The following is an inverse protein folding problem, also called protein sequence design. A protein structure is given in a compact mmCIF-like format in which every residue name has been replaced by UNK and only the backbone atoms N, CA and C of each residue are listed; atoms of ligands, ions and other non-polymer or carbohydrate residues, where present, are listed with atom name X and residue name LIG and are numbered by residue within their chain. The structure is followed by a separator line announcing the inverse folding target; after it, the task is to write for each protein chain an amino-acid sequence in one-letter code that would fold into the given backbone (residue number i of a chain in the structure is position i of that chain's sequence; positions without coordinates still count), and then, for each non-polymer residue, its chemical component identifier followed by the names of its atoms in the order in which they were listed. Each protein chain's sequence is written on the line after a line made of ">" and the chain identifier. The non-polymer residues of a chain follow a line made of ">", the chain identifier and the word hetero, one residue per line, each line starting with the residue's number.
data_IF_073266203869
#
_entry.id   IF_073266203869
#
_cell.length_a   1.000
_cell.length_b   1.000
_cell.length_c   1.000
_cell.angle_alpha   90.00
_cell.angle_beta   90.00
_cell.angle_gamma   90.00
#
_symmetry.space_group_name_H-M   'P 1'
#
loop_
_entity.id
_entity.type
_entity.pdbx_description
1 polymer ?
#
# COMPACT_ATOMS: atom_id res chain seq x y z
N UNK A 1 3.16 19.50 5.37
CA UNK A 1 3.51 19.20 3.90
C UNK A 1 4.52 19.53 3.10
N UNK A 2 5.13 21.02 3.13
CA UNK A 2 6.30 21.28 2.35
C UNK A 2 7.25 20.32 3.30
N UNK A 3 7.82 20.14 4.46
CA UNK A 3 9.01 19.59 5.35
C UNK A 3 9.60 17.94 5.12
N UNK A 4 8.41 17.40 4.69
CA UNK A 4 8.96 15.92 4.27
C UNK A 4 9.12 15.70 2.80
N UNK A 5 8.75 16.09 2.07
CA UNK A 5 9.14 16.18 0.81
C UNK A 5 10.80 16.86 0.87
N UNK A 6 11.00 17.51 1.51
CA UNK A 6 12.64 17.79 1.93
C UNK A 6 13.66 16.70 2.24
N UNK A 7 13.00 15.91 3.10
CA UNK A 7 13.43 14.17 3.47
C UNK A 7 14.34 13.13 2.37
N UNK A 8 13.45 13.40 1.03
CA UNK A 8 13.29 12.63 0.32
C UNK A 8 14.15 13.24 -0.70
N UNK A 9 15.25 12.13 -1.51
CA UNK A 9 15.49 12.43 -2.92
C UNK A 9 15.15 13.14 -3.81
N UNK A 10 15.08 14.70 -4.51
CA UNK A 10 15.03 15.03 -5.78
C UNK A 10 13.68 13.83 -6.81
N UNK A 11 12.90 13.25 -7.07
CA UNK A 11 12.93 12.23 -8.10
C UNK A 11 13.26 12.60 -9.03
N UNK A 12 13.87 11.25 -9.77
CA UNK A 12 14.12 10.95 -11.08
C UNK A 12 12.93 11.32 -11.94
N UNK A 13 11.82 10.83 -11.15
CA UNK A 13 10.74 10.28 -12.38
C UNK A 13 10.20 11.82 -12.81
N UNK A 14 10.57 12.88 -13.18
CA UNK A 14 9.70 13.68 -14.32
C UNK A 14 9.57 12.89 -15.30
N UNK A 15 7.85 12.69 -15.73
CA UNK A 15 7.31 12.17 -16.97
C UNK A 15 8.28 12.51 -18.45
N UNK A 16 9.39 13.36 -18.31
CA UNK A 16 10.20 14.45 -19.28
C UNK A 16 11.26 13.79 -19.95
N UNK A 17 11.93 12.31 -18.60
CA UNK A 17 13.13 11.77 -19.21
C UNK A 17 12.68 10.28 -19.87
N UNK A 18 13.96 10.36 -20.98
CA UNK A 18 13.64 9.19 -21.35
C UNK A 18 14.58 7.69 -20.61
N UNK A 19 14.41 6.89 -20.51
CA UNK A 19 14.03 5.70 -19.99
C UNK A 19 15.86 5.42 -19.34
N UNK A 20 16.88 5.57 -20.26
CA UNK A 20 18.14 5.60 -20.18
C UNK A 20 18.57 6.73 -19.13
N UNK A 21 18.06 7.98 -18.97
CA UNK A 21 18.50 8.93 -17.79
C UNK A 21 17.50 8.70 -16.57
N UNK A 22 16.46 8.09 -16.13
CA UNK A 22 16.21 7.28 -15.57
C UNK A 22 17.25 6.78 -14.22
N UNK A 23 17.16 7.56 -13.28
CA UNK A 23 17.80 7.26 -11.93
C UNK A 23 17.17 6.08 -11.62
N UNK A 24 17.76 4.63 -11.43
CA UNK A 24 17.25 3.69 -10.70
C UNK A 24 17.07 3.53 -9.22
N UNK A 25 18.17 4.34 -8.70
CA UNK A 25 18.22 4.89 -7.35
C UNK A 25 18.84 5.85 -6.76
N UNK A 26 18.16 6.55 -6.00
CA UNK A 26 18.70 7.96 -5.29
C UNK A 26 18.55 7.24 -3.45
N UNK A 27 19.41 7.87 -3.05
CA UNK A 27 19.61 8.05 -1.28
C UNK A 27 19.72 9.47 -1.14
N UNK A 28 19.17 10.29 0.11
CA UNK A 28 19.60 11.57 0.96
C UNK A 28 19.27 11.11 1.82
N UNK A 29 20.23 11.27 2.69
CA UNK A 29 20.41 11.33 4.83
C UNK A 29 20.23 13.16 5.05
N UNK A 30 19.59 12.60 5.66
CA UNK A 30 19.13 14.29 6.38
C UNK A 30 19.24 14.44 8.14
N UNK A 31 20.56 15.18 8.55
CA UNK A 31 20.56 15.47 9.78
C UNK A 31 19.71 16.09 10.64
N UNK A 32 19.17 15.82 11.84
CA UNK A 32 18.71 17.17 12.06
C UNK A 32 19.46 17.46 13.78
N UNK A 33 19.24 18.77 14.09
CA UNK A 33 20.07 19.07 15.25
C UNK A 33 19.97 18.24 16.93
N UNK A 34 18.74 18.19 16.68
CA UNK A 34 18.80 16.46 17.74
C UNK A 34 20.08 15.69 17.88
N UNK A 35 20.59 15.43 17.02
CA UNK A 35 21.64 14.45 16.33
C UNK A 35 20.84 13.10 15.52
N UNK A 36 19.62 13.00 15.56
CA UNK A 36 18.85 12.56 14.66
C UNK A 36 18.82 12.56 13.46
N UNK A 37 18.42 11.33 12.65
CA UNK A 37 18.74 11.40 11.02
C UNK A 37 17.42 10.51 10.53
N UNK A 38 17.16 11.04 9.09
CA UNK A 38 16.00 10.74 8.34
C UNK A 38 16.80 10.47 7.05
N UNK A 39 16.34 8.82 6.59
CA UNK A 39 17.42 8.45 5.37
C UNK A 39 16.43 8.00 4.41
N UNK A 40 16.01 9.00 3.28
CA UNK A 40 15.14 8.91 2.17
C UNK A 40 16.01 8.30 1.16
N UNK A 41 14.70 7.22 0.62
CA UNK A 41 15.26 6.51 -0.82
C UNK A 41 14.23 6.05 -1.48
N UNK A 42 14.69 6.21 -2.97
CA UNK A 42 13.96 6.49 -3.89
C UNK A 42 14.57 5.09 -4.90
N UNK A 43 13.42 4.06 -5.46
CA UNK A 43 14.06 2.72 -6.27
C UNK A 43 12.83 3.08 -7.67
N UNK A 44 13.33 3.04 -8.47
CA UNK A 44 12.66 2.96 -10.01
C UNK A 44 11.76 1.69 -9.60
N UNK A 45 10.45 1.67 -9.79
CA UNK A 45 9.92 0.28 -9.86
C UNK A 45 9.71 0.21 -11.09
N UNK A 46 10.32 0.18 -11.90
CA UNK A 46 10.37 -0.63 -13.25
C UNK A 46 11.45 -1.91 -13.00
N UNK A 47 12.23 -1.55 -11.79
CA UNK A 47 13.45 -2.62 -11.83
C UNK A 47 13.11 -3.14 -10.15
N UNK A 48 12.45 -3.29 -9.56
CA UNK A 48 12.23 -2.91 -8.49
C UNK A 48 11.33 -3.40 -7.47
N UNK A 49 10.69 -4.32 -6.99
CA UNK A 49 8.91 -4.02 -6.14
C UNK A 49 9.74 -4.04 -4.89
N UNK A 50 9.17 -3.53 -3.44
CA UNK A 50 9.53 -3.72 -2.61
C UNK A 50 10.30 -4.31 -1.69
N UNK A 51 9.44 -5.82 -1.66
CA UNK A 51 10.61 -7.25 -1.13
C UNK A 51 12.23 -6.87 -1.59
N UNK A 52 12.09 -6.31 -2.98
CA UNK A 52 13.76 -6.04 -3.44
C UNK A 52 14.17 -4.72 -2.71
N UNK A 53 13.76 -3.88 -2.58
CA UNK A 53 14.02 -2.61 -2.20
C UNK A 53 14.33 -2.27 -0.55
N UNK A 54 14.00 -3.47 0.38
CA UNK A 54 14.07 -4.07 1.50
C UNK A 54 15.00 -5.29 1.71
N UNK A 55 15.44 -6.04 0.24
CA UNK A 55 15.71 -7.20 0.37
C UNK A 55 17.76 -7.13 0.84
N UNK A 56 18.22 -6.36 0.35
CA UNK A 56 19.69 -5.44 0.42
C UNK A 56 19.88 -5.10 2.57
N UNK A 57 20.56 -5.87 3.00
CA UNK A 57 21.19 -5.29 4.19
C UNK A 57 21.29 -4.16 4.76
N UNK A 58 21.67 -3.08 3.45
CA UNK A 58 21.81 -1.69 3.76
C UNK A 58 21.29 -0.37 2.74
N UNK A 59 19.74 -0.79 2.57
CA UNK A 59 18.75 0.36 2.51
C UNK A 59 17.60 0.34 3.52
N UNK A 60 17.71 1.20 3.82
CA UNK A 60 16.60 2.22 4.40
C UNK A 60 15.72 2.61 3.51
N UNK A 61 14.40 2.75 4.02
CA UNK A 61 13.44 3.53 3.50
C UNK A 61 12.52 4.44 4.11
N UNK A 62 12.56 5.70 4.18
CA UNK A 62 12.04 6.88 4.72
C UNK A 62 11.25 7.78 3.81
N UNK A 63 10.15 7.41 3.16
CA UNK A 63 9.56 8.29 2.87
C UNK A 63 7.86 8.80 3.05
N UNK A 64 7.49 10.30 3.14
CA UNK A 64 6.53 10.45 3.35
C UNK A 64 5.90 11.78 2.61
N UNK A 65 5.04 11.94 1.79
CA UNK A 65 4.05 12.87 2.07
C UNK A 65 2.34 13.11 0.74
N UNK A 66 1.49 13.50 1.46
CA UNK A 66 0.29 13.72 0.79
C UNK A 66 -0.88 12.37 0.67
N UNK A 67 -0.50 11.98 2.21
CA UNK A 67 -1.70 10.72 3.01
C UNK A 67 -1.92 10.86 4.26
N UNK A 68 -3.23 10.40 4.22
CA UNK A 68 -3.45 10.17 5.85
C UNK A 68 -3.31 8.66 6.12
N UNK A 69 -2.18 8.65 7.36
CA UNK A 69 -2.22 7.36 7.84
C UNK A 69 -3.06 7.01 8.88
N UNK A 70 -3.82 6.26 8.88
CA UNK A 70 -4.57 5.38 9.78
C UNK A 70 -4.07 4.31 10.20
N UNK A 71 -4.04 4.34 11.63
CA UNK A 71 -3.21 2.60 12.05
C UNK A 71 -4.75 2.13 12.48
N UNK A 72 -4.53 1.34 12.07
CA UNK A 72 -5.65 0.03 12.75
C UNK A 72 -4.63 -0.89 13.65
N UNK A 73 -5.25 -0.62 15.29
CA UNK A 73 -4.56 -1.03 15.99
C UNK A 73 -5.07 -2.79 15.75
N UNK A 74 -4.02 -3.94 15.86
CA UNK A 74 -4.41 -5.06 16.05
C UNK A 74 -5.37 -5.91 17.17
N UNK A 75 -6.86 -6.23 17.10
CA UNK A 75 -7.35 -7.17 17.86
C UNK A 75 -7.18 -8.20 16.64
N UNK A 76 -6.38 -8.88 17.30
CA UNK A 76 -5.62 -10.55 17.58
C UNK A 76 -5.51 -11.15 15.74
N UNK A 77 -6.08 -10.47 14.63
CA UNK A 77 -6.28 -10.99 13.54
C UNK A 77 -5.28 -10.89 12.27
N UNK A 78 -5.33 -11.47 11.63
CA UNK A 78 -4.50 -11.49 10.12
C UNK A 78 -4.47 -10.73 9.42
N UNK A 79 -3.58 -10.06 8.48
CA UNK A 79 -3.57 -9.14 7.48
C UNK A 79 -4.07 -8.61 6.94
N UNK A 80 -4.98 -10.17 6.08
CA UNK A 80 -6.82 -10.26 5.93
C UNK A 80 -7.69 -9.23 6.26
N UNK A 81 -7.74 -9.66 7.21
CA UNK A 81 -8.56 -8.33 8.06
C UNK A 81 -8.28 -6.65 8.10
N UNK A 82 -7.24 -6.52 8.13
CA UNK A 82 -6.67 -5.06 7.91
C UNK A 82 -7.34 -4.79 6.66
N UNK A 83 -6.58 -5.45 5.53
CA UNK A 83 -7.23 -5.56 4.25
C UNK A 83 -8.32 -5.29 3.82
N UNK A 84 -9.21 -6.64 4.74
CA UNK A 84 -10.87 -6.54 4.79
C UNK A 84 -11.49 -5.13 5.30
N UNK A 85 -10.96 -4.50 6.04
CA UNK A 85 -11.51 -3.64 7.13
C UNK A 85 -11.21 -2.33 6.01
N UNK A 86 -9.89 -2.04 5.62
CA UNK A 86 -9.84 -1.04 4.55
C UNK A 86 -10.52 -0.83 3.66
N UNK A 87 -10.57 -2.06 2.79
CA UNK A 87 -12.17 -2.05 1.50
C UNK A 87 -12.80 -2.19 1.56
N UNK A 88 -13.66 -2.54 2.97
CA UNK A 88 -14.76 -2.29 3.37
C UNK A 88 -15.08 -0.64 3.24
N UNK A 89 -14.21 0.00 4.06
CA UNK A 89 -14.51 1.11 4.12
C UNK A 89 -14.28 1.66 2.46
N UNK A 90 -13.42 2.03 1.93
CA UNK A 90 -13.59 2.05 0.63
C UNK A 90 -14.84 1.70 0.00
N UNK A 91 -15.60 0.78 -0.10
CA UNK A 91 -16.66 0.46 -0.84
C UNK A 91 -17.87 1.15 -0.28
N UNK A 92 -17.80 1.49 1.31
CA UNK A 92 -18.93 2.52 1.70
C UNK A 92 -19.24 4.16 1.10
N UNK A 93 -17.59 4.08 1.34
CA UNK A 93 -17.19 5.60 0.27
C UNK A 93 -17.61 5.73 -1.46
N UNK A 94 -17.70 4.60 -1.70
CA UNK A 94 -17.83 4.33 -3.29
C UNK A 94 -19.45 4.47 -3.36
N UNK A 95 -20.02 3.43 -2.42
CA UNK A 95 -21.47 3.68 -2.39
C UNK A 95 -22.35 5.32 -2.32
N UNK A 96 -21.69 5.89 -1.28
CA UNK A 96 -21.83 7.47 -0.81
C UNK A 96 -21.98 7.94 -2.48
N UNK A 97 -20.23 7.89 -3.09
CA UNK A 97 -20.18 8.49 -4.27
C UNK A 97 -21.44 7.88 -5.64
N UNK A 98 -21.63 6.70 -5.37
CA UNK A 98 -22.75 6.45 -6.16
C UNK A 98 -24.12 7.17 -6.71
N UNK A 99 -24.90 7.31 -4.92
CA UNK A 99 -25.47 7.55 -5.38
C UNK A 99 -25.57 9.02 -5.50
N UNK A 100 -24.36 10.12 -5.52
CA UNK A 100 -24.40 11.70 -5.75
C UNK A 100 -23.79 11.67 -7.22
N UNK A 101 -23.22 10.43 -7.99
CA UNK A 101 -23.49 10.53 -9.80
C UNK A 101 -24.26 9.70 -10.25
N UNK A 102 -25.63 9.67 -9.58
CA UNK A 102 -27.45 9.21 -10.44
C UNK A 102 -26.77 7.88 -10.72
N UNK A 103 -26.01 7.05 -9.69
CA UNK A 103 -25.83 5.65 -9.97
C UNK A 103 -25.02 4.60 -10.62
N UNK A 104 -24.40 5.39 -11.11
CA UNK A 104 -23.13 4.97 -12.63
C UNK A 104 -22.14 4.44 -11.98
N UNK A 105 -22.33 3.96 -10.86
CA UNK A 105 -21.42 2.88 -10.23
C UNK A 105 -21.58 1.58 -9.93
N UNK A 106 -21.46 0.45 -10.81
CA UNK A 106 -22.08 -0.32 -10.62
C UNK A 106 -20.95 -1.58 -9.59
N UNK A 107 -19.59 -1.62 -9.40
CA UNK A 107 -18.80 -2.73 -8.62
C UNK A 107 -17.72 -1.40 -8.45
N UNK A 108 -17.44 -2.14 -6.80
CA UNK A 108 -15.78 -1.49 -6.43
C UNK A 108 -14.77 -3.03 -6.37
N UNK A 109 -13.87 -2.39 -7.06
CA UNK A 109 -13.15 -3.89 -7.09
C UNK A 109 -11.26 -3.04 -6.29
N UNK A 110 -11.01 -4.41 -5.68
CA UNK A 110 -9.58 -4.42 -5.48
C UNK A 110 -8.83 -5.07 -6.04
N UNK A 111 -7.63 -4.00 -6.31
CA UNK A 111 -6.21 -4.82 -6.54
C UNK A 111 -5.22 -5.18 -5.71
N UNK A 112 -5.17 -6.04 -5.31
CA UNK A 112 -3.97 -6.22 -4.26
C UNK A 112 -2.84 -7.27 -4.63
N UNK A 113 -1.41 -7.01 -4.66
CA UNK A 113 -0.37 -7.54 -5.14
C UNK A 113 -0.35 -8.71 -4.20
N UNK A 114 0.77 -9.55 -4.75
CA UNK A 114 1.23 -10.64 -4.38
C UNK A 114 2.72 -10.84 -4.43
N UNK A 115 3.81 -10.85 -3.38
CA UNK A 115 4.76 -11.14 -3.76
C UNK A 115 4.87 -12.77 -4.21
N UNK A 116 5.81 -13.32 -5.37
CA UNK A 116 5.68 -14.96 -5.91
C UNK A 116 6.53 -15.36 -5.47
N UNK A 117 7.79 -14.86 -5.09
CA UNK A 117 9.06 -15.70 -4.58
C UNK A 117 8.77 -16.96 -3.49
N UNK A 118 7.72 -17.30 -3.02
CA UNK A 118 7.92 -18.06 -2.18
C UNK A 118 6.29 -18.78 -2.33
N UNK A 119 5.65 -19.02 -4.07
CA UNK A 119 4.79 -19.10 -4.35
C UNK A 119 5.28 -19.79 -5.98
N UNK A 120 6.53 -19.73 -6.19
CA UNK A 120 7.28 -20.33 -7.56
C UNK A 120 7.04 -21.75 -7.37
N UNK A 121 7.99 -22.69 -8.38
CA UNK A 121 8.18 -23.99 -8.04
C UNK A 121 9.49 -24.42 -8.98
N UNK A 122 10.68 -24.57 -8.27
CA UNK A 122 10.95 -23.97 -6.97
C UNK A 122 10.58 -23.29 -6.74
N UNK A 123 10.81 -22.41 -5.41
CA UNK A 123 10.50 -21.34 -4.82
C UNK A 123 11.78 -20.48 -5.09
N UNK A 124 11.52 -19.54 -5.37
CA UNK A 124 12.54 -18.05 -5.60
C UNK A 124 13.41 -18.31 -4.26
N UNK A 125 14.60 -17.29 -4.47
CA UNK A 125 15.89 -17.00 -3.51
C UNK A 125 14.63 -15.81 -2.48
N UNK A 126 14.55 -15.73 -1.86
CA UNK A 126 14.06 -14.38 -0.67
C UNK A 126 14.50 -12.90 -1.28
N UNK A 127 15.84 -13.13 -1.46
CA UNK A 127 16.80 -11.75 -1.86
C UNK A 127 17.16 -11.52 -3.39
N UNK A 128 15.61 -12.54 -4.10
CA UNK A 128 15.84 -12.21 -5.12
C UNK A 128 15.43 -10.67 -6.01
N UNK A 129 16.33 -10.25 -6.56
CA UNK A 129 15.65 -8.88 -7.58
C UNK A 129 14.94 -8.90 -8.39
N UNK A 130 14.15 -7.58 -8.65
CA UNK A 130 12.94 -7.66 -9.64
C UNK A 130 12.09 -7.47 -9.25
N UNK A 131 10.96 -7.05 -10.30
CA UNK A 131 9.70 -7.56 -10.04
C UNK A 131 8.88 -9.00 -9.90
N UNK A 132 8.62 -9.07 -8.96
CA UNK A 132 8.48 -10.74 -8.45
C UNK A 132 7.10 -10.93 -7.70
N UNK A 133 6.11 -9.69 -8.24
CA UNK A 133 4.59 -9.88 -7.80
C UNK A 133 3.32 -10.00 -9.54
N UNK A 134 2.39 -10.57 -8.98
CA UNK A 134 1.27 -10.28 -9.72
C UNK A 134 0.01 -9.61 -8.49
N UNK A 135 -0.82 -9.30 -9.16
CA UNK A 135 -1.59 -8.31 -9.41
C UNK A 135 -2.95 -9.93 -8.92
N UNK A 136 -3.91 -9.15 -7.84
CA UNK A 136 -5.12 -9.94 -8.32
C UNK A 136 -6.52 -9.55 -7.69
N UNK A 137 -7.33 -9.83 -8.33
CA UNK A 137 -8.67 -8.87 -8.39
C UNK A 137 -9.93 -9.00 -6.85
N UNK A 138 -10.44 -8.54 -6.32
CA UNK A 138 -11.50 -8.85 -5.32
C UNK A 138 -12.48 -7.51 -5.95
N UNK A 139 -13.84 -8.35 -6.33
CA UNK A 139 -14.82 -7.30 -6.84
C UNK A 139 -16.24 -7.40 -5.97
N UNK A 140 -16.76 -6.58 -5.43
CA UNK A 140 -17.80 -6.10 -4.70
C UNK A 140 -18.79 -5.68 -5.66
N UNK A 141 -20.14 -6.06 -5.97
CA UNK A 141 -21.17 -5.22 -6.45
C UNK A 141 -21.74 -4.22 -5.50
N UNK A 142 -21.95 -3.20 -6.42
CA UNK A 142 -22.81 -2.03 -6.04
C UNK A 142 -24.01 -2.15 -6.72
N UNK A 143 -24.70 -3.45 -6.70
CA UNK A 143 -26.08 -3.36 -7.32
C UNK A 143 -26.71 -3.03 -6.47
N UNK A 144 -27.13 -3.86 -5.42
CA UNK A 144 -27.28 -3.85 -3.94
C UNK A 144 -26.86 -3.21 -2.96
N UNK A 145 -27.29 -2.97 -1.89
CA UNK A 145 -26.64 -1.94 -0.51
C UNK A 145 -26.97 -2.85 0.21
N UNK A 146 -26.17 -4.22 0.39
CA UNK A 146 -25.74 -5.29 1.52
C UNK A 146 -24.74 -4.63 1.81
N UNK A 147 -25.45 -5.57 3.15
CA UNK A 147 -24.89 -5.24 4.45
C UNK A 147 -23.15 -5.75 4.25
N UNK A 148 -22.29 -4.22 4.49
CA UNK A 148 -20.62 -4.90 4.57
C UNK A 148 -20.35 -5.50 6.27
N UNK A 149 -19.88 -6.26 5.36
CA UNK A 149 -19.23 -7.49 6.59
C UNK A 149 -18.03 -7.52 6.44
N UNK A 150 -17.16 -6.95 7.57
CA UNK A 150 -15.66 -7.80 7.12
C UNK A 150 -15.28 -9.09 7.42
N UNK A 151 -16.10 -10.08 7.61
CA UNK A 151 -15.66 -11.43 7.97
C UNK A 151 -16.35 -11.78 6.36
N UNK A 152 -17.13 -11.67 5.69
CA UNK A 152 -17.51 -11.68 4.36
C UNK A 152 -16.39 -11.35 3.62
N UNK A 153 -15.46 -10.34 3.60
CA UNK A 153 -15.07 -9.30 2.74
C UNK A 153 -13.55 -10.42 2.86
N UNK A 154 -13.06 -10.46 4.26
CA UNK A 154 -11.92 -11.53 4.61
C UNK A 154 -12.30 -12.72 3.86
N UNK A 155 -13.03 -13.39 3.23
CA UNK A 155 -13.17 -14.54 2.58
C UNK A 155 -13.09 -14.62 1.28
N UNK A 156 -13.48 -13.20 0.79
CA UNK A 156 -13.77 -12.84 -0.87
C UNK A 156 -11.89 -11.92 -1.14
N UNK A 157 -11.35 -11.53 0.02
CA UNK A 157 -10.00 -11.53 0.02
C UNK A 157 -8.95 -12.37 -0.19
N UNK A 158 -9.10 -13.74 0.88
CA UNK A 158 -8.71 -14.57 0.84
C UNK A 158 -8.41 -15.77 -0.08
N UNK A 159 -9.69 -16.19 -0.96
CA UNK A 159 -10.09 -16.90 -1.95
C UNK A 159 -9.07 -16.84 -3.21
N UNK A 160 -8.90 -15.37 -3.66
CA UNK A 160 -8.30 -15.43 -4.74
C UNK A 160 -6.76 -15.18 -4.50
N UNK A 161 -6.51 -15.39 -3.27
CA UNK A 161 -4.70 -14.90 -2.59
C UNK A 161 -4.66 -16.79 -2.81
N UNK A 162 -5.33 -17.73 -2.23
CA UNK A 162 -4.95 -18.95 -2.67
C UNK A 162 -4.85 -19.42 -3.80
N UNK A 163 -5.96 -18.91 -5.03
CA UNK A 163 -5.85 -19.21 -6.18
C UNK A 163 -4.42 -18.44 -6.93
N UNK A 164 -3.53 -18.40 -6.46
CA UNK A 164 -2.30 -17.90 -7.43
C UNK A 164 -1.54 -18.30 -7.92
N UNK A 165 -1.61 -19.94 -7.65
CA UNK A 165 -0.93 -20.48 -9.06
C UNK A 165 -1.84 -20.59 -10.53
N UNK A 166 -3.10 -20.59 -10.36
CA UNK A 166 -3.34 -19.82 -11.95
C UNK A 166 -3.48 -18.86 -12.20
N UNK A 167 -3.27 -17.52 -11.77
CA UNK A 167 -2.58 -16.23 -11.94
C UNK A 167 -0.86 -16.35 -12.35
N UNK A 168 -0.43 -16.74 -12.28
CA UNK A 168 1.26 -17.20 -12.71
C UNK A 168 1.08 -17.25 -14.19
N UNK A 169 -0.08 -18.19 -14.79
CA UNK A 169 -0.17 -18.37 -16.06
C UNK A 169 -0.95 -18.00 -17.31
N UNK A 170 -1.44 -16.70 -16.30
CA UNK A 170 -1.90 -15.76 -17.47
C UNK A 170 -1.29 -14.68 -18.29
N UNK A 171 -1.30 -15.60 -19.09
CA UNK A 171 -1.22 -14.24 -20.79
C UNK A 171 -1.68 -12.98 -21.05
N UNK A 172 -3.21 -12.63 -19.99
CA UNK A 172 -3.55 -11.24 -19.93
C UNK A 172 -3.16 -10.50 -19.03
N UNK A 173 -2.33 -10.69 -18.73
CA UNK A 173 -1.74 -10.13 -17.15
C UNK A 173 -1.68 -8.33 -17.48
N UNK A 174 -1.29 -8.48 -18.74
CA UNK A 174 -1.06 -6.86 -19.29
C UNK A 174 -2.27 -6.17 -19.17
N UNK A 175 -3.94 -6.56 -19.84
CA UNK A 175 -4.81 -6.48 -20.20
C UNK A 175 -5.17 -5.94 -18.86
N UNK A 176 -4.89 -7.44 -17.55
CA UNK A 176 -4.89 -6.96 -16.10
C UNK A 176 -4.68 -5.38 -15.61
N UNK A 177 -3.68 -5.12 -16.09
CA UNK A 177 -2.89 -4.09 -15.62
C UNK A 177 -3.62 -2.88 -16.31
N UNK A 178 -4.08 -2.73 -17.56
CA UNK A 178 -4.80 -1.62 -17.93
C UNK A 178 -5.81 -1.54 -17.31
N UNK A 179 -7.12 -3.07 -17.26
CA UNK A 179 -7.97 -2.43 -16.16
C UNK A 179 -8.11 -1.74 -14.82
N UNK A 180 -6.41 -1.55 -14.06
CA UNK A 180 -6.58 -1.28 -13.25
C UNK A 180 -5.97 0.43 -13.67
N UNK A 181 -5.97 0.84 -14.90
CA UNK A 181 -5.19 2.21 -14.68
C UNK A 181 -6.06 2.88 -15.79
N UNK A 182 -7.28 1.90 -16.06
CA UNK A 182 -7.93 2.69 -17.35
C UNK A 182 -9.72 2.80 -15.84
N UNK A 183 -9.92 4.04 -15.53
CA UNK A 183 -10.67 4.22 -14.73
C UNK A 183 -12.15 3.31 -15.46
N UNK A 184 -12.81 2.44 -16.14
CA UNK A 184 -14.16 1.70 -16.17
C UNK A 184 -15.36 3.04 -15.80
N UNK A 185 -15.99 4.01 -16.15
CA UNK A 185 -16.68 5.06 -16.36
C UNK A 185 -18.25 4.28 -14.80
N UNK A 186 -17.89 2.62 -15.51
CA UNK A 186 -18.86 2.27 -14.24
C UNK A 186 -18.61 1.26 -13.15
N UNK A 187 -16.94 1.41 -13.02
CA UNK A 187 -16.13 0.40 -11.81
C UNK A 187 -15.08 1.48 -11.05
N UNK A 188 -14.91 1.47 -9.89
CA UNK A 188 -14.14 2.19 -9.23
C UNK A 188 -12.83 1.47 -8.39
N UNK A 189 -11.91 1.28 -9.10
CA UNK A 189 -10.43 0.42 -8.63
C UNK A 189 -9.88 1.01 -7.47
N UNK A 190 -9.47 0.35 -5.92
CA UNK A 190 -8.86 0.69 -5.25
C UNK A 190 -7.53 -0.28 -5.19
N UNK A 191 -6.43 0.03 -5.72
CA UNK A 191 -5.16 -0.64 -5.27
C UNK A 191 -4.95 -0.66 -4.11
N UNK A 192 -4.70 -2.01 -3.78
CA UNK A 192 -4.13 -2.44 -2.23
C UNK A 192 -2.75 -3.13 -2.23
N UNK A 193 -1.71 -2.36 -1.64
CA UNK A 193 -0.14 -3.24 -1.02
C UNK A 193 -0.19 -3.26 0.10
N UNK A 194 0.24 -4.52 0.36
CA UNK A 194 0.87 -4.94 1.78
C UNK A 194 2.16 -5.23 1.69
N UNK A 195 2.76 -4.49 2.74
CA UNK A 195 4.92 -4.71 3.06
C UNK A 195 4.88 -5.17 4.21
N UNK A 196 3.53 -5.79 5.10
CA UNK A 196 4.09 -6.10 6.11
C UNK A 196 4.78 -7.31 6.21
N UNK A 197 5.12 -7.00 7.30
CA UNK A 197 6.42 -8.37 7.55
C UNK A 197 7.49 -8.38 6.70
N UNK A 198 7.95 -7.30 6.44
CA UNK A 198 8.81 -7.05 5.44
C UNK A 198 9.82 -6.17 6.77
N UNK A 199 10.82 -6.77 6.73
CA UNK A 199 11.99 -6.55 7.59
C UNK A 199 12.98 -5.03 7.96
N UNK A 200 12.32 -4.05 7.01
CA UNK A 200 12.61 -2.26 7.51
C UNK A 200 12.83 -1.90 8.51
N UNK A 201 12.32 -2.62 9.99
CA UNK A 201 13.04 -2.31 11.23
C UNK A 201 14.19 -3.22 11.55
N UNK A 202 14.48 -3.43 10.66
CA UNK A 202 15.45 -4.32 11.32
C UNK A 202 17.27 -4.29 10.94
N UNK A 203 16.68 -3.28 10.04
CA UNK A 203 18.00 -2.51 9.31
C UNK A 203 18.82 -2.08 10.03
N UNK A 204 19.96 -1.73 10.32
CA UNK A 204 21.08 -1.40 11.19
C UNK A 204 22.62 -1.20 10.28
N UNK A 205 22.97 0.00 10.54
CA UNK A 205 24.31 0.64 9.69
C UNK A 205 25.13 0.50 10.90
N UNK A 206 24.67 -0.33 12.18
CA UNK A 206 26.24 0.30 13.21
C UNK A 206 25.61 1.19 13.85
N UNK A 207 24.40 2.35 14.24
CA UNK A 207 24.06 3.03 14.74
C UNK A 207 22.64 3.08 15.14
N UNK A 208 22.34 1.99 15.37
CA UNK A 208 20.72 1.18 15.76
C UNK A 208 19.93 1.14 14.52
N UNK A 209 18.50 0.55 14.66
CA UNK A 209 17.26 0.28 14.04
C UNK A 209 16.46 1.91 13.67
N UNK A 210 15.45 1.60 12.52
CA UNK A 210 14.79 3.01 12.48
C UNK A 210 13.77 2.19 13.62
N UNK A 211 13.33 3.32 14.22
CA UNK A 211 12.32 4.06 15.18
C UNK A 211 10.90 4.11 14.74
N UNK A 212 11.04 4.15 13.28
CA UNK A 212 9.85 4.81 12.36
C UNK A 212 9.69 4.97 10.76
N UNK A 213 9.11 4.36 9.99
CA UNK A 213 9.21 3.80 8.53
C UNK A 213 7.82 4.38 8.01
N UNK A 214 7.99 4.59 6.82
CA UNK A 214 6.80 5.10 6.25
C UNK A 214 7.38 4.95 4.27
N UNK A 215 6.42 4.94 3.66
CA UNK A 215 6.46 5.05 2.12
C UNK A 215 5.97 6.21 1.61
N UNK A 216 6.39 6.37 0.47
CA UNK A 216 6.73 8.17 -0.14
C UNK A 216 5.36 8.70 -0.58
N UNK A 217 5.38 9.82 -1.38
CA UNK A 217 4.03 10.63 -1.87
C UNK A 217 4.09 9.51 -3.20
N UNK A 218 2.61 8.98 -3.39
CA UNK A 218 1.92 8.08 -3.73
C UNK A 218 0.96 9.00 -4.83
N UNK A 219 1.36 9.53 -5.78
CA UNK A 219 0.18 10.48 -6.54
C UNK A 219 -0.43 9.64 -7.30
N UNK A 220 -0.95 8.05 -7.10
CA UNK A 220 -1.97 7.78 -7.52
C UNK A 220 -3.24 7.97 -6.37
N UNK A 221 -4.14 8.56 -6.67
CA UNK A 221 -5.47 8.51 -5.65
C UNK A 221 -6.19 6.97 -5.61
N UNK A 222 -6.85 6.85 -4.05
CA UNK A 222 -7.66 5.93 -3.89
C UNK A 222 -6.80 4.63 -4.20
N UNK A 223 -5.89 4.85 -2.98
CA UNK A 223 -4.94 3.34 -3.00
C UNK A 223 -4.54 3.65 -1.42
N UNK A 224 -4.27 2.47 -0.77
CA UNK A 224 -3.84 1.86 0.15
C UNK A 224 -2.71 0.88 0.41
N UNK A 225 -1.90 1.16 1.78
CA UNK A 225 -0.49 0.94 1.62
C UNK A 225 -0.26 0.14 3.20
N UNK A 226 -0.42 -1.22 3.12
CA UNK A 226 -0.15 -1.85 4.83
C UNK A 226 1.08 -2.11 5.33
N UNK A 227 1.29 -1.49 6.45
CA UNK A 227 2.65 -1.52 6.61
C UNK A 227 2.50 -2.36 8.40
N UNK A 228 3.93 -3.06 8.99
CA UNK A 228 3.62 -3.17 10.66
C UNK A 228 3.72 -2.07 11.20
N UNK A 229 3.28 -1.97 12.70
CA UNK A 229 4.29 -0.63 13.00
C UNK A 229 5.31 -1.33 13.66
N UNK A 230 5.65 -0.27 14.38
CA UNK A 230 7.26 -0.12 15.17
C UNK A 230 7.52 -1.70 15.98
N UNK A 231 6.35 -2.15 16.63
CA UNK A 231 6.46 -3.02 17.77
C UNK A 231 5.90 -4.06 17.13
N UNK A 232 5.81 -4.21 15.97
CA UNK A 232 5.24 -5.54 15.05
C UNK A 232 3.90 -5.73 15.73
N UNK A 233 3.18 -5.19 16.44
CA UNK A 233 1.80 -5.40 17.07
C UNK A 233 0.57 -5.27 16.43
N UNK A 234 0.77 -3.87 15.16
CA UNK A 234 -0.45 -3.62 14.72
C UNK A 234 0.04 -3.50 13.45
N UNK A 235 -0.89 -2.91 12.52
CA UNK A 235 -0.76 -2.52 11.01
C UNK A 235 -1.30 -1.24 11.26
N UNK A 236 -0.29 -0.51 10.44
CA UNK A 236 -0.84 0.85 9.85
C UNK A 236 -0.87 0.59 7.93
N UNK A 237 -2.01 1.71 8.34
CA UNK A 237 -2.35 1.62 6.82
C UNK A 237 -2.17 3.20 6.12
N UNK A 238 -1.65 3.67 5.44
CA UNK A 238 -1.39 4.72 4.36
C UNK A 238 -2.53 4.53 3.51
N UNK A 239 -3.52 5.49 3.62
CA UNK A 239 -4.34 5.66 2.58
C UNK A 239 -4.63 6.80 1.90
N UNK A 240 -5.07 6.85 0.79
CA UNK A 240 -4.81 7.77 -0.70
C UNK A 240 -6.32 8.05 -1.00
N UNK A 241 -6.96 9.36 -0.74
CA UNK A 241 -8.51 9.37 -1.24
C UNK A 241 -8.43 10.67 -1.63
N UNK A 242 -9.18 11.27 -2.43
CA UNK A 242 -9.36 12.37 -2.43
C UNK A 242 -9.76 13.71 -1.57
N UNK A 243 -10.07 14.50 -1.00
CA UNK A 243 -10.25 15.05 0.46
C UNK A 243 -12.02 14.98 0.66
N UNK A 244 -12.91 15.18 -0.46
CA UNK A 244 -14.16 14.79 0.14
C UNK A 244 -14.23 12.97 0.51
N UNK A 245 -13.99 12.30 -0.67
CA UNK A 245 -13.78 10.70 -0.20
C UNK A 245 -13.06 10.22 1.75
N UNK A 246 -12.22 11.21 1.68
CA UNK A 246 -11.23 10.64 3.38
C UNK A 246 -12.12 11.32 4.19
N UNK A 247 -12.75 12.77 4.09
CA UNK A 247 -13.70 12.45 5.23
C UNK A 247 -15.08 11.23 5.53
N UNK A 248 -15.36 10.79 4.74
CA UNK A 248 -16.41 9.73 4.68
C UNK A 248 -15.56 8.61 4.94
N UNK A 249 -14.43 7.98 4.92
CA UNK A 249 -13.51 7.11 5.06
C UNK A 249 -13.40 7.08 6.57
N UNK A 250 -13.19 7.80 7.19
CA UNK A 250 -12.38 8.29 8.49
C UNK A 250 -13.88 8.30 9.31
N UNK A 251 -14.98 8.69 9.10
CA UNK A 251 -16.54 8.85 9.65
C UNK A 251 -17.08 7.61 8.83
N UNK A 252 -16.65 6.39 8.59
CA UNK A 252 -16.82 5.07 8.38
C UNK A 252 -16.23 4.19 9.69
N UNK A 253 -18.09 3.50 10.15
CA UNK A 253 -17.94 2.84 11.46
C UNK A 253 -17.13 1.92 11.72
N UNK A 254 -17.05 0.98 11.06
CA UNK A 254 -15.56 -0.33 11.20
C UNK A 254 -14.28 1.10 11.22
N UNK A 255 -14.01 2.01 10.62
CA UNK A 255 -12.79 2.34 10.94
C UNK A 255 -12.71 3.66 12.43
N UNK A 256 -13.71 4.24 12.55
CA UNK A 256 -14.01 4.35 13.59
C UNK A 256 -13.76 3.77 15.40
N UNK A 257 -14.16 2.51 14.99
CA UNK A 257 -14.18 1.45 15.99
C UNK A 257 -12.51 0.69 15.79
N UNK A 258 -12.00 0.68 15.03
CA UNK A 258 -10.93 -0.65 15.04
C UNK A 258 -9.80 0.40 14.82
N UNK A 259 -9.88 1.37 14.25
CA UNK A 259 -9.30 2.51 13.75
C UNK A 259 -8.75 3.31 14.15
N UNK A 260 -7.28 4.12 14.40
CA UNK A 260 -6.90 5.80 14.77
C UNK A 260 -6.51 6.53 14.07
N UNK A 261 -6.79 7.68 13.31
CA UNK A 261 -6.53 8.73 12.41
C UNK A 261 -4.76 8.93 13.43
N UNK A 262 -3.91 9.31 12.38
CA UNK A 262 -2.48 9.76 12.37
C UNK A 262 -1.52 9.63 14.11
N UNK A 263 -1.55 8.27 14.19
CA UNK A 263 -0.83 8.52 15.73
C UNK A 263 0.26 9.19 15.71
N UNK A 264 0.73 9.77 16.94
CA UNK A 264 1.79 9.69 17.47
C UNK A 264 2.64 8.96 17.55
N UNK A 265 4.06 9.54 16.33
CA UNK A 265 5.53 8.18 15.99
C UNK A 265 5.96 7.74 17.71
N UNK A 266 5.40 6.38 18.44
CA UNK A 266 5.86 6.34 19.44
C UNK A 266 7.52 6.41 19.63
N UNK A 267 8.36 7.09 19.55
CA UNK A 267 9.44 6.94 20.17
C UNK A 267 10.22 6.61 21.46
N UNK A 268 10.45 4.87 21.41
CA UNK A 268 10.24 4.05 23.23
C UNK A 268 12.13 5.29 22.90
N UNK A 269 12.13 6.07 24.30
CA UNK A 269 13.30 5.87 25.00
C UNK A 269 13.91 4.93 25.34
#
# INVERSE_FOLDING_TARGET
>A
MELLQQLIPPSPQLSNLEISERELLAVQVNLFNSGEMAIGVCFSHGVADVPTAVSDPKPTIFTQDCVQKIVVRRQEDSNSKGEALIWGASIAVARERKRAIDNMLYSHSMYYTMNLRNKMNPPMFPRCMGNIFRLVRAEWSLAEDDAIDVTNLVRTVIKPKRMGRDVMNNDEYLDFIKDLYEAWEDSRSFPLTSVVGLPYYEVDFGWGKPVWFSLGPILLPDIAILSSTSDGEGIEALVVMFKEDMENFEQETNIMAYASANPSIFIRK
#
